data_IF_911726345626
#
_entry.id   IF_911726345626
#
_cell.length_a   1.000
_cell.length_b   1.000
_cell.length_c   1.000
_cell.angle_alpha   90.00
_cell.angle_beta   90.00
_cell.angle_gamma   90.00
#
_symmetry.space_group_name_H-M   'P 1'
#
loop_
_entity.id
_entity.type
_entity.pdbx_description
1 polymer ?
#
# COMPACT_ATOMS: atom_id res chain seq x y z
N UNK A 1 47.45 18.44 -18.24
CA UNK A 1 46.09 18.42 -17.39
C UNK A 1 44.81 18.10 -18.64
N UNK A 2 44.46 16.93 -18.60
CA UNK A 2 43.01 16.01 -19.04
C UNK A 2 42.11 16.36 -18.33
N UNK A 3 40.83 17.12 -18.43
CA UNK A 3 39.76 17.61 -17.61
C UNK A 3 38.39 16.44 -18.36
N UNK A 4 38.23 15.64 -17.25
CA UNK A 4 37.74 14.44 -17.72
C UNK A 4 35.65 14.86 -17.44
N UNK A 5 34.98 14.75 -18.63
CA UNK A 5 33.50 15.06 -19.06
C UNK A 5 32.57 13.87 -18.44
N UNK A 6 32.85 14.15 -16.83
CA UNK A 6 32.36 12.94 -15.52
C UNK A 6 30.82 14.08 -15.20
N UNK A 7 30.71 14.98 -15.78
CA UNK A 7 29.54 15.48 -14.91
C UNK A 7 28.37 16.12 -15.72
N UNK A 8 27.68 15.26 -16.11
CA UNK A 8 27.13 15.22 -17.66
C UNK A 8 25.54 14.16 -16.87
N UNK A 9 26.42 12.65 -16.65
CA UNK A 9 25.06 11.87 -16.78
C UNK A 9 24.44 11.74 -15.49
N UNK A 10 24.80 11.91 -14.34
CA UNK A 10 24.14 11.54 -12.78
C UNK A 10 22.93 12.95 -12.91
N UNK A 11 22.43 14.22 -13.88
CA UNK A 11 21.14 14.89 -14.14
C UNK A 11 20.55 13.52 -14.53
N UNK A 12 20.50 12.98 -15.21
CA UNK A 12 19.71 12.10 -16.23
C UNK A 12 18.38 10.95 -15.35
N UNK A 13 18.95 10.31 -14.46
CA UNK A 13 19.00 9.14 -13.70
C UNK A 13 17.64 9.34 -12.43
N UNK A 14 17.25 10.71 -11.98
CA UNK A 14 16.71 11.26 -10.88
C UNK A 14 15.16 11.36 -11.52
N UNK A 15 15.23 12.00 -13.33
CA UNK A 15 14.22 12.50 -13.53
C UNK A 15 12.91 11.16 -14.16
N UNK A 16 12.95 10.05 -14.20
CA UNK A 16 12.03 9.10 -14.29
C UNK A 16 11.04 8.19 -13.71
N UNK A 17 11.37 8.80 -12.36
CA UNK A 17 10.37 7.93 -11.29
C UNK A 17 9.08 8.58 -10.75
N UNK A 18 8.72 9.47 -11.31
CA UNK A 18 7.23 10.04 -11.13
C UNK A 18 6.49 10.81 -12.18
N UNK A 19 5.77 9.37 -13.30
CA UNK A 19 5.01 9.43 -13.87
C UNK A 19 4.01 8.60 -13.78
N UNK A 20 3.53 8.69 -12.77
CA UNK A 20 2.13 7.98 -12.52
C UNK A 20 0.80 8.79 -13.11
N UNK A 21 0.31 8.91 -13.94
CA UNK A 21 -0.39 9.72 -14.54
C UNK A 21 -2.15 9.63 -13.36
N UNK A 22 -2.63 10.94 -12.98
CA UNK A 22 -3.61 10.90 -12.27
C UNK A 22 -4.65 10.63 -13.16
N UNK A 23 -4.91 9.56 -12.53
CA UNK A 23 -6.03 8.88 -13.35
C UNK A 23 -7.22 8.57 -11.80
N UNK A 24 -8.24 8.91 -11.79
CA UNK A 24 -8.97 9.14 -10.20
C UNK A 24 -9.43 7.47 -10.60
N UNK A 25 -9.18 7.10 -9.15
CA UNK A 25 -9.17 5.79 -8.99
C UNK A 25 -10.50 5.83 -8.29
N UNK A 26 -10.94 4.53 -8.07
CA UNK A 26 -12.20 4.23 -7.45
C UNK A 26 -12.20 3.05 -6.67
N UNK A 27 -12.09 3.44 -5.28
CA UNK A 27 -12.08 2.32 -4.03
C UNK A 27 -13.35 2.41 -3.15
N UNK A 28 -13.38 1.33 -2.20
CA UNK A 28 -14.80 1.31 -1.60
C UNK A 28 -13.74 1.71 0.13
N UNK A 29 -14.75 2.28 0.03
CA UNK A 29 -14.08 3.44 1.62
C UNK A 29 -15.38 3.28 2.98
N UNK A 30 -15.03 2.82 4.31
CA UNK A 30 -15.71 2.38 4.97
C UNK A 30 -14.62 2.17 6.38
N UNK A 31 -15.32 2.64 7.06
CA UNK A 31 -14.21 2.15 8.63
C UNK A 31 -15.45 1.18 10.10
N UNK A 32 -14.91 0.11 9.99
CA UNK A 32 -15.69 -0.29 11.11
C UNK A 32 -14.64 -1.26 11.92
N UNK A 33 -15.18 -1.17 13.19
CA UNK A 33 -14.58 -1.22 14.66
C UNK A 33 -15.41 -1.94 15.71
N UNK A 34 -15.00 -3.25 15.46
CA UNK A 34 -15.77 -4.29 16.08
C UNK A 34 -15.50 -4.46 17.93
N UNK A 35 -14.81 -3.81 18.28
CA UNK A 35 -14.55 -3.29 19.75
C UNK A 35 -15.80 -2.50 20.15
N UNK A 36 -16.61 -2.05 19.72
CA UNK A 36 -17.83 -1.31 19.90
C UNK A 36 -18.80 -1.76 19.10
N UNK A 37 -18.63 -2.84 18.37
CA UNK A 37 -20.27 -4.07 17.58
C UNK A 37 -19.82 -5.16 17.69
N UNK A 38 -20.73 -5.91 17.34
CA UNK A 38 -20.76 -7.27 17.30
C UNK A 38 -20.17 -7.52 15.85
N UNK A 39 -19.31 -8.70 15.96
CA UNK A 39 -18.69 -9.39 14.66
C UNK A 39 -19.44 -9.74 13.72
N UNK A 40 -19.59 -9.34 12.39
CA UNK A 40 -20.41 -9.62 11.82
C UNK A 40 -19.79 -9.97 10.31
N UNK A 41 -20.10 -11.00 9.88
CA UNK A 41 -19.12 -11.88 8.90
C UNK A 41 -19.96 -11.20 7.25
N UNK A 42 -20.86 -10.66 7.55
CA UNK A 42 -21.71 -10.07 5.85
C UNK A 42 -21.49 -8.42 5.90
N UNK A 43 -20.90 -7.83 7.27
CA UNK A 43 -20.55 -6.39 7.13
C UNK A 43 -19.97 -5.96 5.80
N UNK A 44 -20.57 -5.31 5.25
CA UNK A 44 -20.30 -4.72 3.83
C UNK A 44 -18.79 -3.84 3.59
N UNK A 45 -18.11 -3.54 5.08
CA UNK A 45 -16.52 -3.31 5.02
C UNK A 45 -15.93 -4.45 4.78
N UNK A 46 -16.46 -5.38 5.75
CA UNK A 46 -15.29 -6.76 5.27
C UNK A 46 -15.42 -7.68 3.89
N UNK A 47 -16.85 -7.54 3.46
CA UNK A 47 -17.44 -7.76 2.27
C UNK A 47 -17.91 -7.09 1.55
N UNK A 48 -17.62 -6.19 0.45
CA UNK A 48 -18.55 -5.24 -0.28
C UNK A 48 -19.11 -6.34 -1.10
N UNK A 49 -20.42 -6.30 -1.38
CA UNK A 49 -21.51 -6.91 -1.82
C UNK A 49 -21.70 -6.68 -3.05
N UNK A 50 -21.79 -5.00 -3.04
CA UNK A 50 -21.95 -4.16 -3.92
C UNK A 50 -21.71 -3.18 -4.43
N UNK A 51 -21.49 -3.48 -6.05
CA UNK A 51 -20.25 -2.32 -7.17
C UNK A 51 -20.61 -0.68 -6.37
N UNK A 52 -21.99 -0.35 -5.67
CA UNK A 52 -22.16 0.89 -5.20
C UNK A 52 -21.60 1.28 -4.53
N UNK A 53 -21.31 1.05 -3.65
CA UNK A 53 -20.20 1.05 -2.53
C UNK A 53 -18.53 1.58 -2.89
N UNK A 54 -18.72 1.24 -4.26
CA UNK A 54 -17.51 2.29 -4.52
C UNK A 54 -17.33 3.28 -4.45
N UNK A 55 -16.78 4.63 -3.76
CA UNK A 55 -16.79 6.19 -3.74
C UNK A 55 -15.75 5.97 -5.12
N UNK A 56 -15.95 7.22 -6.27
CA UNK A 56 -14.43 7.84 -6.98
C UNK A 56 -13.79 8.60 -5.85
N UNK A 57 -12.68 8.58 -5.94
CA UNK A 57 -11.79 8.96 -5.14
C UNK A 57 -11.08 10.69 -5.77
N UNK A 58 -11.07 11.47 -5.41
CA UNK A 58 -10.27 13.05 -5.79
C UNK A 58 -9.58 12.80 -6.79
N UNK A 59 -9.26 13.05 -7.78
CA UNK A 59 -8.16 13.62 -8.65
C UNK A 59 -6.63 13.11 -8.43
N UNK A 60 -6.44 13.90 -6.90
CA UNK A 60 -5.27 13.78 -6.32
C UNK A 60 -5.27 12.22 -6.14
N UNK A 61 -5.42 11.35 -5.33
CA UNK A 61 -5.72 9.95 -5.11
C UNK A 61 -5.47 9.37 -5.87
N UNK A 62 -4.35 8.71 -5.70
CA UNK A 62 -4.00 7.57 -6.80
C UNK A 62 -3.78 6.08 -6.27
N UNK A 63 -4.02 6.10 -4.69
CA UNK A 63 -4.29 4.92 -4.36
C UNK A 63 -5.36 4.73 -3.43
N UNK A 64 -5.67 3.43 -3.19
CA UNK A 64 -7.01 2.33 -2.18
C UNK A 64 -6.16 2.18 -1.26
N UNK A 65 -6.32 2.98 0.07
CA UNK A 65 -5.52 2.43 1.70
C UNK A 65 -6.27 1.63 1.87
N UNK A 66 -6.01 0.40 2.99
CA UNK A 66 -6.88 -0.31 3.82
C UNK A 66 -5.64 -0.18 4.88
N UNK A 67 -6.42 0.17 5.99
CA UNK A 67 -5.54 -0.39 7.69
C UNK A 67 -6.37 -1.08 7.99
N UNK A 68 -6.10 -1.93 8.91
CA UNK A 68 -6.32 -3.28 9.48
C UNK A 68 -5.57 -2.80 11.03
N UNK A 69 -6.24 -2.78 12.28
CA UNK A 69 -5.69 -3.03 13.08
C UNK A 69 -5.96 -4.30 14.12
N UNK A 70 -5.15 -4.46 14.80
CA UNK A 70 -4.89 -6.04 15.67
C UNK A 70 -4.76 -5.84 16.92
N UNK A 71 -5.50 -6.17 18.40
CA UNK A 71 -5.50 -6.35 19.35
C UNK A 71 -5.13 -7.74 19.98
N UNK A 72 -3.61 -7.53 20.24
CA UNK A 72 -3.25 -9.28 20.53
C UNK A 72 -3.16 -9.72 19.83
N UNK A 73 -3.19 -9.53 18.46
CA UNK A 73 -3.33 -10.73 16.94
C UNK A 73 -4.86 -10.45 16.80
N UNK A 74 -5.90 -10.14 17.71
CA UNK A 74 -7.13 -10.12 17.47
C UNK A 74 -7.60 -9.32 16.20
N UNK A 75 -8.36 -9.23 15.09
CA UNK A 75 -8.47 -8.66 14.06
C UNK A 75 -9.64 -7.62 15.18
N UNK A 76 -9.63 -6.21 15.10
CA UNK A 76 -10.62 -6.02 15.72
C UNK A 76 -11.20 -4.13 15.01
N UNK A 77 -10.30 -4.22 14.02
CA UNK A 77 -10.84 -3.23 12.76
C UNK A 77 -10.48 -2.86 11.43
N UNK A 78 -11.16 -2.53 10.56
CA UNK A 78 -10.63 -2.39 9.38
C UNK A 78 -11.34 -1.30 9.19
N UNK A 79 -9.81 -0.17 8.17
CA UNK A 79 -10.49 1.07 7.97
C UNK A 79 -9.89 1.06 6.33
N UNK A 80 -10.75 1.48 5.26
CA UNK A 80 -10.60 1.48 3.64
C UNK A 80 -10.70 3.40 3.31
N UNK A 81 -9.83 3.90 2.60
CA UNK A 81 -9.98 5.39 2.47
C UNK A 81 -9.08 5.33 1.12
N UNK A 82 -9.29 6.65 0.28
CA UNK A 82 -8.57 6.85 -1.00
C UNK A 82 -7.05 7.59 -0.40
N UNK A 83 -6.19 7.58 -0.81
CA UNK A 83 -4.73 8.23 -0.72
C UNK A 83 -4.09 8.66 -1.20
N UNK A 84 -3.23 9.62 -1.05
CA UNK A 84 -2.93 10.41 -2.36
C UNK A 84 -1.12 9.90 -2.41
N UNK A 85 -0.45 9.27 -1.31
CA UNK A 85 0.56 8.62 -0.78
C UNK A 85 0.62 8.12 -0.34
N UNK A 86 0.33 6.75 -0.51
CA UNK A 86 0.53 5.23 0.16
C UNK A 86 1.39 4.59 0.44
N UNK A 87 2.16 4.51 1.21
CA UNK A 87 3.33 3.31 1.54
C UNK A 87 2.64 2.36 2.72
N UNK A 88 3.47 0.99 2.45
CA UNK A 88 2.59 0.01 3.38
C UNK A 88 4.03 -0.51 4.70
N UNK A 89 3.32 -0.08 5.09
CA UNK A 89 3.81 -0.16 6.57
C UNK A 89 3.03 -1.24 7.29
N UNK A 90 3.35 -1.81 8.85
CA UNK A 90 3.14 -2.36 9.95
C UNK A 90 3.76 -1.55 10.93
N UNK A 91 3.08 -0.81 12.16
CA UNK A 91 3.43 -0.67 13.44
C UNK A 91 2.83 -1.39 14.37
N UNK A 92 3.69 -1.69 15.56
CA UNK A 92 3.19 -2.29 16.76
C UNK A 92 3.51 -1.41 17.96
N UNK A 93 2.80 -1.41 18.49
CA UNK A 93 2.50 -0.51 19.81
C UNK A 93 2.48 -1.19 21.12
N UNK A 94 2.57 -0.50 21.99
CA UNK A 94 1.81 -0.91 23.40
C UNK A 94 3.19 -1.79 24.53
N UNK A 95 3.04 -1.83 25.91
CA UNK A 95 3.35 -1.82 26.56
C UNK A 95 2.57 -2.73 27.62
N UNK A 96 2.67 -4.60 27.11
CA UNK A 96 1.65 -4.90 27.76
C UNK A 96 -0.44 -5.47 27.18
N UNK A 97 -0.05 -4.56 25.94
CA UNK A 97 -1.25 -5.06 25.27
C UNK A 97 -0.58 -4.73 24.04
N UNK A 98 -0.20 -5.56 23.47
CA UNK A 98 0.25 -5.82 21.56
C UNK A 98 -1.14 -4.76 20.36
N UNK A 99 -0.72 -3.60 19.97
CA UNK A 99 -1.60 -3.21 19.12
C UNK A 99 -0.80 -2.99 18.02
N UNK A 100 -1.14 -4.07 16.74
CA UNK A 100 -0.66 -3.82 15.58
C UNK A 100 -1.36 -3.22 14.56
N UNK A 101 -0.91 -2.63 13.92
CA UNK A 101 -2.12 -1.72 12.92
C UNK A 101 -0.93 -1.66 11.11
N UNK A 102 -1.82 -2.70 10.18
CA UNK A 102 -0.71 -2.51 8.82
C UNK A 102 -1.85 -2.12 8.46
N UNK A 103 -0.91 -1.13 7.11
CA UNK A 103 -1.35 -0.20 6.68
C UNK A 103 -1.55 -0.90 4.96
N UNK A 104 -2.30 -1.15 3.85
CA UNK A 104 -1.75 -1.87 2.94
C UNK A 104 -2.41 -1.11 1.47
N UNK A 105 -1.66 -0.93 0.35
CA UNK A 105 -1.79 0.27 -0.55
C UNK A 105 -1.76 -0.64 -1.87
N UNK A 106 -2.96 -0.25 -2.69
CA UNK A 106 -3.57 -0.80 -3.90
C UNK A 106 -3.54 0.33 -4.87
N UNK A 107 -3.15 0.44 -5.66
CA UNK A 107 -3.31 1.51 -7.36
C UNK A 107 -4.45 1.11 -7.63
N UNK A 108 -4.58 0.31 -7.96
CA UNK A 108 -5.89 -0.67 -9.29
C UNK A 108 -7.02 -1.55 -7.97
N UNK A 109 -6.70 -1.98 -7.05
CA UNK A 109 -7.82 -2.79 -6.24
C UNK A 109 -8.08 -1.83 -5.79
N UNK A 110 -10.28 -1.62 -5.80
CA UNK A 110 -10.87 -1.15 -4.88
C UNK A 110 -11.12 -2.05 -3.26
N UNK A 111 -10.90 -3.67 -3.46
CA UNK A 111 -10.62 -4.21 -2.44
C UNK A 111 -9.61 -4.31 -1.43
N UNK A 112 -8.81 -3.30 -1.18
CA UNK A 112 -7.50 -3.25 -0.58
C UNK A 112 -7.87 -3.49 0.91
N UNK A 113 -6.43 -3.81 1.77
CA UNK A 113 -6.66 -4.43 3.07
C UNK A 113 -7.91 -6.13 3.07
N UNK A 114 -8.41 -6.50 2.02
CA UNK A 114 -8.80 -7.85 1.95
C UNK A 114 -7.96 -9.04 2.40
N UNK A 115 -7.02 -9.37 2.12
CA UNK A 115 -5.53 -10.09 2.22
C UNK A 115 -5.50 -10.41 3.99
N UNK A 116 -5.43 -9.00 4.19
CA UNK A 116 -4.44 -8.51 5.71
C UNK A 116 -5.68 -9.33 6.81
N UNK A 117 -7.21 -9.47 6.75
CA UNK A 117 -8.02 -9.58 7.49
C UNK A 117 -7.79 -11.04 7.85
N UNK A 118 -7.53 -11.54 6.82
CA UNK A 118 -7.22 -13.43 7.00
C UNK A 118 -6.17 -13.40 7.24
N UNK A 119 -4.70 -12.94 7.32
CA UNK A 119 -3.46 -13.71 7.56
C UNK A 119 -2.63 -12.40 8.55
N UNK A 120 -2.29 -12.56 9.54
CA UNK A 120 -1.10 -11.62 10.09
C UNK A 120 0.11 -10.99 9.83
N UNK A 121 -0.03 -11.54 8.73
CA UNK A 121 1.57 -11.40 7.91
C UNK A 121 1.33 -11.28 6.18
N UNK A 122 0.98 -10.26 5.78
CA UNK A 122 0.55 -9.84 4.48
C UNK A 122 1.14 -9.02 4.55
N UNK A 123 2.42 -8.64 4.54
CA UNK A 123 3.35 -7.79 3.24
C UNK A 123 3.64 -8.46 1.86
N UNK A 124 3.21 -8.04 0.91
CA UNK A 124 3.40 -8.78 -0.52
C UNK A 124 4.49 -7.36 -0.52
N UNK A 125 5.50 -7.38 -0.75
CA UNK A 125 6.33 -6.70 -1.56
C UNK A 125 5.89 -6.45 -3.11
N UNK A 126 5.58 -4.86 -3.31
CA UNK A 126 5.02 -4.59 -4.56
C UNK A 126 6.39 -5.45 -5.83
N UNK A 127 6.11 -6.18 -7.13
CA UNK A 127 6.99 -6.48 -7.85
C UNK A 127 7.73 -5.63 -8.39
N UNK A 128 7.65 -4.02 -8.21
CA UNK A 128 8.55 -3.11 -9.15
C UNK A 128 10.08 -3.39 -8.35
N UNK A 129 10.24 -3.52 -6.84
CA UNK A 129 11.71 -3.47 -6.80
C UNK A 129 12.66 -4.54 -7.17
N UNK A 130 12.16 -5.83 -7.60
CA UNK A 130 12.57 -6.50 -8.09
C UNK A 130 13.41 -6.28 -9.48
N UNK A 131 12.59 -5.45 -10.47
CA UNK A 131 13.18 -5.37 -11.54
C UNK A 131 14.30 -4.02 -11.55
N UNK A 132 14.45 -3.10 -10.63
CA UNK A 132 15.30 -1.92 -10.54
C UNK A 132 16.85 -2.73 -10.50
N UNK A 133 16.92 -3.97 -9.45
CA UNK A 133 18.11 -4.63 -9.11
C UNK A 133 18.19 -5.57 -10.29
N UNK A 134 17.36 -6.05 -10.96
CA UNK A 134 17.65 -7.05 -12.40
C UNK A 134 18.61 -5.73 -13.22
N UNK A 135 18.08 -4.85 -13.32
CA UNK A 135 19.07 -3.47 -14.21
C UNK A 135 20.41 -3.02 -14.24
N UNK A 136 20.34 -2.91 -12.54
CA UNK A 136 21.65 -2.59 -12.26
C UNK A 136 23.00 -3.84 -11.80
N UNK A 137 22.57 -4.80 -12.05
CA UNK A 137 23.01 -6.30 -12.62
C UNK A 137 23.13 -6.10 -13.67
N UNK A 138 22.41 -5.86 -14.85
CA UNK A 138 22.69 -5.87 -16.21
C UNK A 138 24.07 -4.79 -16.42
N UNK A 139 23.69 -3.57 -15.78
CA UNK A 139 24.21 -2.32 -16.68
C UNK A 139 25.72 -3.06 -15.79
N UNK A 140 26.15 -3.19 -14.58
CA UNK A 140 26.84 -3.51 -13.98
C UNK A 140 27.63 -4.56 -14.26
N UNK A 141 28.47 -5.36 -15.21
CA UNK A 141 29.10 -6.56 -15.39
C UNK A 141 29.97 -7.39 -14.46
N UNK A 142 29.38 -7.14 -13.06
CA UNK A 142 29.81 -8.11 -11.85
C UNK A 142 30.03 -9.37 -12.19
N UNK A 143 30.92 -10.15 -13.17
CA UNK A 143 31.26 -11.61 -12.62
C UNK A 143 30.98 -11.54 -10.99
N UNK A 144 30.67 -12.46 -10.94
CA UNK A 144 31.00 -13.19 -9.38
C UNK A 144 32.20 -13.76 -9.24
#
# INVERSE_FOLDING_TARGET
MKWTKDHWLAFVVVASSFICGANAVDCYTCNVDFRNQKFDQNNSCLFPTKENERTTCSQVSRFCQGVITRINGVFVQLQRTCERDCQETCTEKGYGIETRECKFCCPKSPDCGRAGYKTSNAIKPCPCYWFIIMILTLMWGLKV
#
